data_IF_307044767142
#
_entry.id   IF_307044767142
#
_cell.length_a   1.000
_cell.length_b   1.000
_cell.length_c   1.000
_cell.angle_alpha   90.00
_cell.angle_beta   90.00
_cell.angle_gamma   90.00
#
_symmetry.space_group_name_H-M   'P 1'
#
loop_
_entity.id
_entity.type
_entity.pdbx_description
1 polymer ?
#
# COMPACT_ATOMS: atom_id res chain seq x y z
N UNK A 1 21.75 44.95 7.13
CA UNK A 1 21.90 44.01 5.87
C UNK A 1 21.16 42.50 6.57
N UNK A 2 20.22 42.67 7.19
CA UNK A 2 19.79 40.85 7.66
C UNK A 2 19.34 40.22 6.91
N UNK A 3 20.61 39.56 5.65
CA UNK A 3 19.83 38.34 5.11
C UNK A 3 19.53 37.48 5.83
N UNK A 4 18.41 37.15 5.81
CA UNK A 4 17.14 35.79 6.39
C UNK A 4 17.13 34.89 5.28
N UNK A 5 18.60 33.97 5.84
CA UNK A 5 18.48 32.55 4.97
C UNK A 5 17.23 31.65 5.19
N UNK A 6 16.11 32.10 4.62
CA UNK A 6 14.83 30.93 4.08
C UNK A 6 15.64 29.74 4.28
N UNK A 7 15.52 28.94 5.54
CA UNK A 7 16.35 27.40 5.16
C UNK A 7 15.07 26.90 4.51
N UNK A 8 15.05 26.23 3.58
CA UNK A 8 14.53 25.55 2.89
C UNK A 8 14.45 24.41 3.10
N UNK A 9 12.94 23.96 4.14
CA UNK A 9 12.43 23.34 5.20
C UNK A 9 12.92 22.12 4.03
N UNK A 10 13.73 20.82 4.29
CA UNK A 10 13.49 19.94 3.28
C UNK A 10 12.61 18.73 3.95
N UNK A 11 11.37 18.72 3.86
CA UNK A 11 10.27 18.37 3.45
C UNK A 11 10.39 16.66 2.53
N UNK A 12 10.29 15.89 3.00
CA UNK A 12 10.38 14.36 2.57
C UNK A 12 9.43 14.82 1.33
N UNK A 13 9.63 14.27 0.19
CA UNK A 13 8.83 14.10 -1.00
C UNK A 13 8.08 12.90 -1.25
N UNK A 14 6.30 12.53 -1.32
CA UNK A 14 6.49 11.51 -1.87
C UNK A 14 5.05 11.71 -2.69
N UNK A 15 4.70 10.71 -3.83
CA UNK A 15 3.96 10.71 -4.33
C UNK A 15 2.90 10.11 -4.45
N UNK A 16 1.61 10.13 -4.32
CA UNK A 16 0.55 9.19 -4.38
C UNK A 16 0.52 8.67 -5.62
N UNK A 17 0.45 6.83 -5.48
CA UNK A 17 0.42 6.60 -6.30
C UNK A 17 -0.60 4.83 -6.07
N UNK A 18 -0.89 4.49 -7.20
CA UNK A 18 -1.89 3.44 -6.52
C UNK A 18 -1.26 1.89 -7.84
N UNK A 19 -0.31 2.25 -8.20
CA UNK A 19 0.75 0.90 -9.64
C UNK A 19 1.93 1.26 -9.11
N UNK A 20 2.62 0.18 -9.39
CA UNK A 20 4.27 0.58 -8.70
C UNK A 20 4.75 1.27 -10.24
N UNK A 21 5.76 1.83 -10.49
CA UNK A 21 6.41 2.32 -11.82
C UNK A 21 7.25 1.04 -12.36
N UNK A 22 8.30 1.02 -13.50
CA UNK A 22 9.16 0.39 -14.15
C UNK A 22 10.23 -0.26 -13.48
N UNK A 23 11.31 0.77 -12.62
CA UNK A 23 12.06 0.59 -12.35
C UNK A 23 11.76 -0.18 -10.48
N UNK A 24 10.60 0.17 -9.67
CA UNK A 24 10.10 -0.46 -8.81
C UNK A 24 9.43 -2.08 -8.88
N UNK A 25 9.06 -2.24 -9.91
CA UNK A 25 8.37 -3.69 -10.60
C UNK A 25 9.70 -4.19 -11.23
N UNK A 26 10.99 -3.59 -11.38
CA UNK A 26 12.38 -4.42 -12.08
C UNK A 26 13.12 -4.88 -10.62
N UNK A 27 13.24 -3.85 -9.55
CA UNK A 27 13.81 -4.31 -8.36
C UNK A 27 13.27 -5.37 -7.75
N UNK A 28 11.63 -5.15 -7.48
CA UNK A 28 10.79 -6.62 -7.18
C UNK A 28 11.02 -7.93 -7.88
N UNK A 29 11.22 -7.70 -8.49
CA UNK A 29 11.41 -9.06 -9.37
C UNK A 29 12.63 -9.37 -9.89
N UNK A 30 13.69 -9.23 -8.69
CA UNK A 30 14.94 -9.33 -8.68
C UNK A 30 15.07 -10.92 -7.63
N UNK A 31 15.51 -11.82 -8.54
CA UNK A 31 15.53 -13.56 -8.29
C UNK A 31 16.35 -13.83 -7.21
N UNK A 32 17.14 -12.72 -6.71
CA UNK A 32 18.10 -12.97 -5.24
C UNK A 32 17.37 -12.71 -4.12
N UNK A 33 15.85 -12.52 -4.07
CA UNK A 33 15.77 -12.22 -3.12
C UNK A 33 14.47 -13.08 -2.38
N UNK A 34 14.16 -14.19 -1.60
CA UNK A 34 13.58 -15.57 -1.22
C UNK A 34 13.28 -15.42 0.10
N UNK A 35 13.54 -14.84 0.93
CA UNK A 35 12.88 -14.51 2.27
C UNK A 35 11.41 -13.91 2.69
N UNK A 36 11.01 -13.94 3.41
CA UNK A 36 9.83 -13.67 4.09
C UNK A 36 9.91 -12.20 4.25
N UNK A 37 8.69 -11.02 3.82
CA UNK A 37 8.60 -9.82 3.39
C UNK A 37 7.51 -9.44 4.19
N UNK A 38 7.06 -8.35 4.78
CA UNK A 38 6.05 -7.69 5.74
C UNK A 38 6.13 -6.24 4.59
N UNK A 39 4.89 -6.27 4.01
CA UNK A 39 4.61 -5.03 3.11
C UNK A 39 3.40 -4.36 3.99
N UNK A 40 4.17 -2.80 4.46
CA UNK A 40 3.56 -2.07 4.95
C UNK A 40 2.99 -1.09 4.05
N UNK A 41 1.49 -0.59 4.12
CA UNK A 41 0.87 -0.06 3.52
C UNK A 41 0.43 1.09 4.28
N UNK A 42 0.50 2.28 3.89
CA UNK A 42 -0.11 3.94 4.21
C UNK A 42 -0.54 4.13 2.93
N UNK A 43 -2.20 4.01 3.40
CA UNK A 43 -3.38 4.46 2.33
C UNK A 43 -4.14 5.58 2.65
N UNK A 44 -4.58 6.41 1.93
CA UNK A 44 -5.60 7.62 1.80
C UNK A 44 -6.60 6.98 0.60
N UNK A 45 -7.54 7.40 1.10
CA UNK A 45 -9.04 6.72 0.32
C UNK A 45 -9.73 7.85 -0.40
N UNK A 46 -10.55 7.80 -1.55
CA UNK A 46 -11.05 8.92 -1.94
C UNK A 46 -12.22 9.07 -1.42
N UNK A 47 -12.97 10.43 -1.42
CA UNK A 47 -14.28 10.51 -0.60
C UNK A 47 -15.37 9.45 -1.34
N UNK A 48 -15.47 9.53 -2.26
CA UNK A 48 -16.35 8.73 -3.35
C UNK A 48 -15.70 7.97 -4.14
N UNK A 49 -15.97 6.29 -3.69
CA UNK A 49 -15.61 5.37 -5.38
C UNK A 49 -15.70 5.85 -6.16
N UNK A 50 -14.52 5.60 -6.98
CA UNK A 50 -14.15 5.36 -8.83
C UNK A 50 -13.93 4.26 -9.25
N UNK A 51 -14.49 3.54 -9.79
CA UNK A 51 -14.30 2.33 -10.56
C UNK A 51 -13.63 2.53 -11.73
N UNK A 52 -12.42 1.41 -11.58
CA UNK A 52 -11.90 1.45 -13.31
C UNK A 52 -12.85 1.45 -14.45
N UNK A 53 -13.84 0.92 -14.36
CA UNK A 53 -14.65 0.64 -15.21
C UNK A 53 -15.99 1.12 -15.91
N UNK A 54 -15.87 2.61 -14.86
CA UNK A 54 -16.85 3.59 -14.51
C UNK A 54 -18.57 2.87 -14.11
N UNK A 55 -18.39 1.89 -13.31
CA UNK A 55 -19.62 1.56 -13.15
C UNK A 55 -20.15 2.60 -11.67
N UNK A 56 -21.13 2.86 -11.78
CA UNK A 56 -22.06 3.66 -10.85
C UNK A 56 -22.10 2.87 -9.54
N UNK A 57 -21.83 4.23 -8.06
CA UNK A 57 -21.35 3.40 -7.03
C UNK A 57 -21.86 4.66 -5.80
N UNK A 58 -22.48 4.54 -4.92
CA UNK A 58 -22.71 5.13 -3.82
C UNK A 58 -21.23 5.23 -2.66
N UNK A 59 -20.75 3.73 -3.18
CA UNK A 59 -19.54 3.81 -2.19
C UNK A 59 -18.69 5.04 -1.93
N UNK A 60 -18.04 5.12 0.00
CA UNK A 60 -17.48 5.71 -0.50
C UNK A 60 -15.61 5.32 -0.36
N UNK A 61 -14.80 5.19 -0.44
CA UNK A 61 -13.42 5.13 -1.14
C UNK A 61 -13.29 3.76 -0.16
N UNK A 62 -13.84 4.64 1.25
CA UNK A 62 -12.98 3.54 2.37
C UNK A 62 -13.97 2.68 2.49
N UNK A 63 -15.52 2.68 1.80
CA UNK A 63 -16.30 1.73 1.72
C UNK A 63 -15.99 0.50 0.84
N UNK A 64 -15.08 0.75 -0.26
CA UNK A 64 -14.89 0.18 -1.17
C UNK A 64 -13.61 -0.93 -1.20
N UNK A 65 -12.75 0.00 -0.01
CA UNK A 65 -11.29 -0.52 0.09
C UNK A 65 -11.90 -1.80 1.15
N UNK A 66 -12.87 -1.79 1.29
CA UNK A 66 -13.18 -2.72 2.57
C UNK A 66 -14.00 -3.72 2.29
N UNK A 67 -13.92 -3.56 1.34
CA UNK A 67 -14.86 -4.72 0.33
C UNK A 67 -13.77 -5.38 -0.66
N UNK A 68 -12.53 -4.73 -0.80
CA UNK A 68 -11.10 -5.53 -1.23
C UNK A 68 -10.71 -6.28 0.24
N UNK A 69 -10.26 -5.44 1.33
CA UNK A 69 -9.93 -5.84 2.57
C UNK A 69 -10.56 -7.15 2.58
N UNK A 70 -11.88 -7.55 2.25
CA UNK A 70 -12.46 -8.31 2.79
C UNK A 70 -12.30 -10.00 1.60
N UNK A 71 -11.70 -9.47 0.55
CA UNK A 71 -11.66 -10.48 -0.43
C UNK A 71 -10.37 -10.63 -0.35
N UNK A 72 -9.35 -9.88 -0.45
CA UNK A 72 -8.08 -10.47 -0.79
C UNK A 72 -7.04 -11.26 0.60
N UNK A 73 -8.22 -11.80 1.40
CA UNK A 73 -7.70 -12.64 2.46
C UNK A 73 -7.85 -13.88 1.95
N UNK A 74 -8.70 -13.97 0.86
CA UNK A 74 -8.84 -15.10 0.43
C UNK A 74 -7.35 -15.70 -0.59
N UNK A 75 -7.33 -14.39 -1.01
CA UNK A 75 -6.25 -14.26 -2.31
C UNK A 75 -4.39 -14.49 -1.76
N UNK A 76 -4.36 -14.26 -0.04
CA UNK A 76 -3.20 -13.95 0.37
C UNK A 76 -2.99 -15.58 0.80
N UNK A 77 -4.08 -15.92 1.43
CA UNK A 77 -4.35 -17.92 1.86
C UNK A 77 -3.90 -18.63 0.88
N UNK A 78 -4.03 -18.26 -0.41
CA UNK A 78 -3.84 -18.87 -1.19
C UNK A 78 -2.04 -19.20 -1.78
N UNK A 79 -1.83 -17.90 -1.69
CA UNK A 79 -0.25 -18.02 -1.69
C UNK A 79 0.36 -18.11 -0.02
N UNK A 80 -0.06 -18.77 0.65
CA UNK A 80 0.83 -18.82 2.17
C UNK A 80 0.90 -17.53 2.84
N UNK A 81 0.69 -16.56 2.76
CA UNK A 81 0.44 -14.70 2.85
C UNK A 81 -1.01 -14.92 3.55
N UNK A 82 -0.34 -13.74 4.63
CA UNK A 82 -1.86 -13.16 5.36
C UNK A 82 -1.83 -11.71 5.79
N UNK A 83 -3.00 -10.80 5.61
CA UNK A 83 -3.02 -9.99 6.67
C UNK A 83 -2.70 -9.99 8.22
N UNK A 84 -1.82 -9.22 8.76
CA UNK A 84 -1.09 -9.22 10.14
C UNK A 84 -1.65 -8.11 10.87
N UNK A 85 -1.91 -7.15 10.38
CA UNK A 85 -1.94 -6.09 10.90
C UNK A 85 -2.90 -4.79 10.19
N UNK A 86 -4.32 -4.12 10.87
CA UNK A 86 -4.39 -3.28 10.27
C UNK A 86 -5.17 -2.55 11.28
N UNK A 87 -5.10 -0.60 10.80
CA UNK A 87 -5.53 -0.07 11.44
C UNK A 87 -5.68 1.57 11.36
N UNK A 88 -6.77 2.37 11.57
CA UNK A 88 -6.97 3.44 10.87
C UNK A 88 -5.99 4.39 11.55
N UNK A 89 -5.71 5.45 10.98
CA UNK A 89 -4.40 6.33 11.54
C UNK A 89 -5.10 7.51 12.35
N UNK A 90 -5.08 7.82 13.54
CA UNK A 90 -5.70 8.78 14.19
C UNK A 90 -5.45 10.18 14.17
N UNK A 91 -3.61 10.61 13.88
CA UNK A 91 -3.13 11.60 14.21
C UNK A 91 -1.70 11.31 14.17
N UNK A 92 -0.65 12.06 14.19
CA UNK A 92 0.19 12.87 13.80
C UNK A 92 1.02 13.16 15.44
N UNK A 93 1.51 12.19 15.94
CA UNK A 93 2.27 12.45 17.07
C UNK A 93 3.40 13.38 16.97
N UNK A 94 4.48 12.73 16.34
CA UNK A 94 5.67 13.58 15.82
C UNK A 94 5.66 13.98 14.66
N UNK A 95 6.52 14.80 13.85
CA UNK A 95 6.62 15.11 12.36
C UNK A 95 5.48 15.80 11.69
N UNK A 96 6.04 16.16 10.58
CA UNK A 96 4.79 17.01 9.98
C UNK A 96 5.18 15.81 8.13
N UNK A 97 3.72 16.15 7.54
CA UNK A 97 3.18 15.78 6.51
C UNK A 97 2.55 16.64 6.08
N UNK A 98 2.58 16.75 4.45
CA UNK A 98 1.65 17.24 3.69
C UNK A 98 0.00 17.08 3.93
N UNK A 99 -0.53 15.76 4.20
CA UNK A 99 -1.20 14.97 4.23
C UNK A 99 -1.14 14.31 4.80
N UNK A 100 -1.92 13.21 5.75
CA UNK A 100 -1.82 12.41 6.70
C UNK A 100 -3.01 11.52 5.89
N UNK A 101 -1.99 9.84 6.25
CA UNK A 101 -2.51 8.97 5.72
C UNK A 101 -3.90 8.54 6.19
N UNK A 102 -4.75 7.89 5.99
CA UNK A 102 -6.08 7.24 6.46
C UNK A 102 -6.07 5.89 7.45
N UNK A 103 -4.98 5.15 6.78
CA UNK A 103 -5.01 3.53 7.65
C UNK A 103 -3.62 3.18 7.25
N UNK A 104 -3.38 1.83 8.00
CA UNK A 104 -1.96 1.29 7.82
C UNK A 104 -2.72 -0.41 8.04
N UNK A 105 -1.99 -0.86 6.85
CA UNK A 105 -2.29 -2.04 6.69
C UNK A 105 -0.98 -2.73 6.64
N UNK A 106 -0.76 -4.60 7.18
CA UNK A 106 0.07 -4.82 6.91
C UNK A 106 0.12 -6.41 6.59
N UNK A 107 1.13 -6.92 5.54
CA UNK A 107 0.61 -7.97 5.09
C UNK A 107 1.83 -9.09 5.26
N UNK A 108 1.91 -9.84 5.81
CA UNK A 108 3.32 -11.05 5.23
C UNK A 108 2.80 -11.63 4.64
N UNK A 109 4.68 -12.33 3.39
CA UNK A 109 4.08 -13.29 2.72
C UNK A 109 5.75 -13.93 3.17
N UNK A 110 5.44 -14.88 2.05
CA UNK A 110 6.59 -16.39 2.27
C UNK A 110 7.47 -15.30 1.71
N UNK A 111 7.75 -14.78 0.66
CA UNK A 111 8.80 -14.60 -0.45
C UNK A 111 7.81 -13.32 -1.33
N UNK A 112 8.76 -12.57 -1.98
CA UNK A 112 8.02 -11.57 -3.11
C UNK A 112 7.82 -12.47 -4.16
N UNK A 113 7.85 -13.56 -4.60
CA UNK A 113 7.23 -14.39 -5.46
C UNK A 113 5.92 -14.73 -5.37
N UNK A 114 5.88 -14.94 -3.93
CA UNK A 114 4.34 -15.68 -3.21
C UNK A 114 3.18 -14.23 -3.60
N UNK A 115 3.90 -12.96 -3.23
CA UNK A 115 3.12 -11.72 -3.77
C UNK A 115 2.93 -11.59 -5.05
N UNK A 116 3.53 -11.70 -6.10
CA UNK A 116 3.89 -11.55 -7.72
C UNK A 116 2.53 -12.49 -8.04
N UNK A 117 2.62 -14.14 -7.69
CA UNK A 117 1.67 -14.92 -7.90
C UNK A 117 0.26 -14.75 -8.02
N UNK A 118 0.36 -14.09 -6.45
CA UNK A 118 -0.68 -13.13 -6.14
C UNK A 118 -1.61 -12.24 -7.18
N UNK A 119 -1.11 -11.23 -6.91
CA UNK A 119 -1.37 -10.26 -7.72
C UNK A 119 -1.57 -10.46 -9.36
N UNK A 120 -1.12 -11.17 -10.10
CA UNK A 120 -1.12 -12.01 -11.21
C UNK A 120 -2.37 -13.22 -11.36
N UNK A 121 -3.09 -13.65 -10.39
CA UNK A 121 -3.97 -14.24 -10.30
C UNK A 121 -4.98 -13.63 -11.21
N UNK A 122 -6.13 -13.77 -11.88
CA UNK A 122 -7.13 -13.32 -12.55
C UNK A 122 -8.29 -13.75 -11.06
N UNK A 123 -8.43 -14.07 -10.50
CA UNK A 123 -9.29 -13.67 -9.95
C UNK A 123 -8.89 -12.33 -8.49
N UNK A 124 -7.78 -12.41 -8.28
CA UNK A 124 -6.95 -11.64 -7.13
C UNK A 124 -7.44 -10.06 -8.63
N UNK A 125 -6.89 -10.04 -9.75
CA UNK A 125 -6.84 -8.90 -10.21
C UNK A 125 -8.64 -8.03 -10.18
N UNK A 126 -9.81 -9.35 -10.09
CA UNK A 126 -11.40 -8.51 -10.26
C UNK A 126 -11.49 -7.94 -8.83
N UNK A 127 -10.97 -8.75 -7.25
CA UNK A 127 -10.86 -8.04 -6.48
C UNK A 127 -9.93 -6.56 -6.23
N UNK A 128 -9.13 -6.28 -7.05
CA UNK A 128 -8.26 -5.41 -6.99
C UNK A 128 -9.05 -4.29 -7.62
N UNK A 129 -10.16 -4.46 -8.46
CA UNK A 129 -11.19 -3.22 -8.85
C UNK A 129 -11.75 -2.21 -7.74
N UNK A 130 -11.76 -3.06 -6.68
CA UNK A 130 -12.49 -2.31 -5.45
C UNK A 130 -11.42 -1.71 -4.61
N UNK A 131 -9.99 -1.87 -4.46
CA UNK A 131 -8.84 -1.16 -4.04
C UNK A 131 -8.61 0.04 -4.96
N UNK A 132 -8.48 -0.22 -6.34
CA UNK A 132 -8.38 1.19 -7.36
C UNK A 132 -9.56 1.69 -7.34
N UNK A 133 -10.78 1.40 -6.65
CA UNK A 133 -11.58 2.40 -6.91
C UNK A 133 -11.49 2.79 -5.51
N UNK A 134 -11.40 2.59 -4.94
CA UNK A 134 -11.27 3.49 -3.25
C UNK A 134 -9.87 4.22 -3.09
N UNK A 135 -8.50 3.93 -3.46
CA UNK A 135 -7.35 4.60 -3.24
C UNK A 135 -7.46 5.91 -4.01
N UNK A 136 -7.12 7.05 -2.98
CA UNK A 136 -6.34 8.21 -3.72
C UNK A 136 -4.86 7.82 -3.92
N UNK A 137 -4.27 7.27 -3.09
CA UNK A 137 -2.70 6.89 -3.27
C UNK A 137 -2.93 6.06 -1.81
N UNK A 138 -1.21 5.69 -2.00
CA UNK A 138 -1.09 4.31 -1.37
C UNK A 138 1.08 4.90 -1.20
N UNK A 139 1.83 4.31 -0.33
CA UNK A 139 2.99 3.74 0.32
C UNK A 139 3.02 2.25 0.20
N UNK A 140 3.64 1.40 -0.81
CA UNK A 140 3.29 0.28 -0.47
C UNK A 140 5.33 0.02 0.23
N UNK A 141 5.56 -0.96 1.24
CA UNK A 141 6.85 -0.25 1.81
C UNK A 141 7.26 -1.58 2.25
N UNK A 142 8.29 -2.32 1.25
CA UNK A 142 8.53 -3.38 1.76
C UNK A 142 9.38 -3.74 2.62
N UNK A 143 9.50 -4.76 3.61
CA UNK A 143 10.18 -4.83 5.20
C UNK A 143 10.62 -6.03 5.54
N UNK A 144 11.70 -6.30 5.87
CA UNK A 144 12.27 -7.92 6.28
C UNK A 144 12.35 -7.54 7.32
N UNK A 145 12.67 -8.73 8.57
CA UNK A 145 12.37 -8.87 10.13
C UNK A 145 13.97 -8.78 10.22
N UNK A 146 15.10 -8.22 10.29
CA UNK A 146 16.61 -8.39 11.09
C UNK A 146 16.27 -10.15 11.64
N UNK A 147 17.28 -10.83 11.30
CA UNK A 147 18.02 -12.05 12.25
C UNK A 147 18.55 -11.56 13.41
N UNK A 148 18.08 -12.23 14.48
CA UNK A 148 18.64 -12.06 15.81
C UNK A 148 20.00 -11.18 15.79
N UNK A 149 20.65 -11.60 15.54
CA UNK A 149 22.45 -11.11 15.29
C UNK A 149 22.66 -9.83 14.56
N UNK A 150 21.68 -9.27 13.96
CA UNK A 150 22.11 -8.05 12.97
C UNK A 150 22.40 -7.46 13.32
#
# INVERSE_FOLDING_TARGET
NNSIQTQKSCLMKFENKVMPNDEQMAEFLDPGNDEPIYMVNLLKFKDKAEYPDKRETDLSGREAYAIYSEEVKHHLAKVGAKAIFGANVKRLMLGVVEELWDSVAIASYPSRKAMLDMISDPEYIKSAQHRVAGLKGQLNIETVIPLEND
#
